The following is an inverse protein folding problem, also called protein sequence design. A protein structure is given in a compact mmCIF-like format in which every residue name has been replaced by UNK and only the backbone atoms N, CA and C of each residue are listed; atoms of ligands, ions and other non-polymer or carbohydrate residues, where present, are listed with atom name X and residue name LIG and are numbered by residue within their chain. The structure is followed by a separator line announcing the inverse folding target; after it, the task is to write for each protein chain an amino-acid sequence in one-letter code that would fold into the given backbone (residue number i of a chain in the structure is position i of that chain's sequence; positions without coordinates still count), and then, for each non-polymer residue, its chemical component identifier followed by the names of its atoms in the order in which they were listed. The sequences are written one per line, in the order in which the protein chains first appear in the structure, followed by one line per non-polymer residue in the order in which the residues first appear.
data_IF_004472116271
#
_entry.id   IF_004472116271
#
_cell.length_a   1.000
_cell.length_b   1.000
_cell.length_c   1.000
_cell.angle_alpha   90.00
_cell.angle_beta   90.00
_cell.angle_gamma   90.00
#
_symmetry.space_group_name_H-M   'P 1'
#
loop_
_entity.id
_entity.type
_entity.pdbx_description
1 polymer ?
#
# COMPACT_ATOMS: atom_id res chain seq x y z
N UNK A 1 -53.14 -55.06 36.06
CA UNK A 1 -51.46 -54.58 35.60
C UNK A 1 -50.86 -53.24 34.95
N UNK A 2 -52.30 -52.36 34.65
CA UNK A 2 -51.19 -51.06 34.72
C UNK A 2 -51.40 -49.69 35.14
N UNK A 3 -51.36 -49.80 36.29
CA UNK A 3 -51.06 -48.53 37.07
C UNK A 3 -49.45 -48.44 37.77
N UNK A 4 -48.74 -50.00 37.85
CA UNK A 4 -47.41 -49.96 38.18
C UNK A 4 -46.27 -49.23 36.92
N UNK A 5 -46.33 -49.45 35.11
CA UNK A 5 -45.82 -48.95 34.62
C UNK A 5 -45.86 -46.92 34.16
N UNK A 6 -46.44 -46.28 35.14
CA UNK A 6 -46.87 -45.31 34.82
C UNK A 6 -46.14 -44.17 36.25
N UNK A 7 -46.19 -45.35 37.14
CA UNK A 7 -44.92 -44.21 38.20
C UNK A 7 -43.49 -44.50 37.77
N UNK A 8 -42.94 -45.65 37.43
CA UNK A 8 -41.46 -46.12 36.58
C UNK A 8 -41.19 -44.87 35.32
N UNK A 9 -42.24 -44.62 35.12
CA UNK A 9 -41.78 -43.70 33.56
C UNK A 9 -41.70 -41.80 34.26
N UNK A 10 -42.04 -41.48 35.17
CA UNK A 10 -42.13 -40.69 35.80
C UNK A 10 -40.63 -40.45 37.06
N UNK A 11 -40.37 -41.20 37.28
CA UNK A 11 -38.92 -41.29 38.20
C UNK A 11 -37.72 -41.18 37.16
N UNK A 12 -38.01 -42.00 35.83
CA UNK A 12 -36.69 -42.07 35.28
C UNK A 12 -36.75 -40.67 34.21
N UNK A 13 -38.19 -39.87 34.16
CA UNK A 13 -37.32 -38.54 33.08
C UNK A 13 -37.46 -37.60 34.44
N UNK A 14 -37.66 -37.76 35.67
CA UNK A 14 -37.14 -36.87 36.96
C UNK A 14 -35.25 -37.18 36.96
N UNK A 15 -35.15 -38.58 37.05
CA UNK A 15 -33.67 -38.96 36.49
C UNK A 15 -32.62 -38.03 35.52
N UNK A 16 -33.38 -38.38 34.21
CA UNK A 16 -33.30 -37.66 32.98
C UNK A 16 -33.01 -36.33 33.03
N UNK A 17 -34.15 -34.81 34.11
CA UNK A 17 -33.83 -33.54 33.68
C UNK A 17 -32.81 -33.68 34.74
N UNK A 18 -32.56 -34.57 35.83
CA UNK A 18 -31.34 -34.64 37.18
C UNK A 18 -29.85 -34.29 36.27
N UNK A 19 -29.57 -35.39 35.46
CA UNK A 19 -28.13 -35.89 34.68
C UNK A 19 -28.25 -34.36 33.72
N UNK A 20 -29.32 -33.86 33.31
CA UNK A 20 -28.94 -33.03 32.54
C UNK A 20 -28.66 -32.14 32.67
N UNK A 21 -29.31 -31.17 34.00
CA UNK A 21 -28.90 -30.27 34.67
C UNK A 21 -27.79 -30.56 35.50
N UNK A 22 -27.30 -31.57 35.33
CA UNK A 22 -25.50 -31.57 36.34
C UNK A 22 -24.98 -31.67 35.33
N UNK A 23 -25.07 -32.15 34.19
CA UNK A 23 -24.05 -31.84 32.97
C UNK A 23 -23.98 -30.40 32.45
N UNK A 24 -24.72 -30.20 32.63
CA UNK A 24 -25.33 -28.09 32.06
C UNK A 24 -24.17 -27.66 32.93
N UNK A 25 -24.32 -27.98 34.17
CA UNK A 25 -23.93 -26.98 35.51
C UNK A 25 -22.22 -27.76 35.29
N UNK A 26 -21.98 -28.79 35.04
CA UNK A 26 -20.13 -28.93 34.46
C UNK A 26 -20.26 -28.45 34.16
N UNK A 27 -20.84 -28.17 32.55
CA UNK A 27 -19.93 -27.40 31.88
C UNK A 27 -19.79 -26.20 31.65
N UNK A 28 -21.09 -25.76 32.10
CA UNK A 28 -20.63 -24.19 32.81
C UNK A 28 -19.12 -23.79 33.72
N UNK A 29 -19.02 -24.78 34.84
CA UNK A 29 -18.20 -24.34 35.85
C UNK A 29 -16.56 -25.04 35.30
N UNK A 30 -16.82 -25.70 33.99
CA UNK A 30 -15.43 -25.65 33.15
C UNK A 30 -15.31 -24.47 32.42
N UNK A 31 -15.88 -24.24 31.63
CA UNK A 31 -15.88 -22.76 30.75
C UNK A 31 -15.56 -22.19 31.95
N UNK A 32 -15.91 -21.58 32.84
CA UNK A 32 -15.54 -20.90 34.11
C UNK A 32 -13.69 -21.01 34.17
N UNK A 33 -14.00 -22.41 34.45
CA UNK A 33 -12.37 -22.65 34.56
C UNK A 33 -11.56 -22.18 33.77
N UNK A 34 -11.66 -22.38 32.42
CA UNK A 34 -10.84 -21.96 31.04
C UNK A 34 -10.94 -20.20 31.49
N UNK A 35 -12.06 -19.58 31.36
CA UNK A 35 -12.11 -17.85 31.35
C UNK A 35 -11.01 -17.95 32.73
N UNK A 36 -11.07 -18.23 33.84
CA UNK A 36 -10.63 -18.04 34.85
C UNK A 36 -8.76 -18.47 34.64
N UNK A 37 -8.26 -19.56 34.28
CA UNK A 37 -7.05 -19.75 33.61
C UNK A 37 -6.37 -18.84 32.96
N UNK A 38 -6.81 -18.14 31.74
CA UNK A 38 -6.48 -17.27 31.26
C UNK A 38 -6.61 -15.63 31.50
N UNK A 39 -6.61 -15.52 32.46
CA UNK A 39 -6.01 -14.23 33.30
C UNK A 39 -4.80 -14.17 34.28
N UNK A 40 -4.30 -15.42 34.11
CA UNK A 40 -3.21 -15.36 34.97
C UNK A 40 -2.04 -15.21 34.43
N UNK A 41 -1.58 -13.68 34.22
CA UNK A 41 0.26 -13.63 33.33
C UNK A 41 1.06 -14.49 34.07
N UNK A 42 1.44 -15.65 32.83
CA UNK A 42 2.85 -16.17 33.30
C UNK A 42 3.61 -15.61 33.40
N UNK A 43 3.99 -15.49 34.49
CA UNK A 43 5.59 -14.81 34.89
C UNK A 43 6.76 -16.15 34.82
N UNK A 44 7.28 -16.02 33.44
CA UNK A 44 8.19 -17.04 33.37
C UNK A 44 9.60 -16.33 34.00
N UNK A 45 10.34 -17.53 34.95
CA UNK A 45 11.55 -17.42 35.59
C UNK A 45 12.55 -16.99 34.95
N UNK A 46 13.61 -16.10 34.87
CA UNK A 46 14.67 -16.21 34.56
C UNK A 46 15.39 -15.14 34.23
N UNK A 47 15.88 -14.23 35.12
CA UNK A 47 17.57 -13.59 34.66
C UNK A 47 17.87 -12.84 36.04
N UNK A 48 18.82 -13.17 37.05
CA UNK A 48 18.82 -12.61 38.73
C UNK A 48 19.82 -11.64 38.37
N UNK A 49 19.28 -10.15 38.37
CA UNK A 49 20.54 -9.13 38.41
C UNK A 49 20.52 -8.88 39.67
N UNK A 50 21.40 -8.90 40.91
CA UNK A 50 21.63 -8.56 41.74
C UNK A 50 21.42 -7.01 42.18
N UNK A 51 20.47 -6.26 42.83
CA UNK A 51 20.49 -5.12 43.28
C UNK A 51 20.50 -5.07 44.50
N UNK A 52 21.46 -5.04 45.42
CA UNK A 52 21.25 -4.53 46.86
C UNK A 52 21.13 -3.38 47.33
N UNK A 53 19.78 -3.16 47.58
CA UNK A 53 19.08 -2.68 48.44
C UNK A 53 19.93 -2.15 49.95
N UNK A 54 20.51 -1.03 50.41
CA UNK A 54 20.62 -1.40 51.60
C UNK A 54 19.51 -0.52 52.38
N UNK A 55 18.92 -0.86 52.96
CA UNK A 55 17.55 -0.42 54.09
C UNK A 55 18.50 0.51 55.02
N UNK A 56 17.82 1.24 55.36
CA UNK A 56 18.01 2.01 56.68
C UNK A 56 17.13 3.74 56.82
N UNK A 57 16.15 3.20 57.55
CA UNK A 57 15.29 3.47 58.42
C UNK A 57 14.84 5.04 58.33
N UNK A 58 13.61 5.61 58.10
CA UNK A 58 13.03 6.55 58.80
C UNK A 58 13.62 7.68 60.60
N UNK A 59 13.59 8.62 60.42
CA UNK A 59 13.22 9.41 61.76
C UNK A 59 13.39 10.78 61.47
N UNK A 60 12.34 11.34 61.65
CA UNK A 60 11.45 12.94 61.81
C UNK A 60 12.55 13.79 62.58
N UNK A 61 11.95 14.87 62.90
CA UNK A 61 11.59 15.75 61.95
C UNK A 61 12.43 17.23 62.08
N UNK A 62 11.84 18.06 60.81
CA UNK A 62 12.35 19.40 61.45
C UNK A 62 12.22 20.95 60.31
N UNK A 63 10.81 21.96 60.45
CA UNK A 63 10.67 23.04 60.46
C UNK A 63 11.46 23.68 58.51
N UNK A 64 10.50 23.47 57.97
CA UNK A 64 10.21 24.71 57.23
C UNK A 64 9.15 25.31 56.12
N UNK A 65 8.35 26.33 55.62
CA UNK A 65 7.52 26.41 55.24
C UNK A 65 8.35 27.42 53.57
N UNK A 66 7.15 27.49 52.58
CA UNK A 66 7.33 27.91 51.24
C UNK A 66 8.03 27.34 50.47
N UNK A 67 8.09 26.48 49.06
CA UNK A 67 6.80 27.81 48.42
C UNK A 67 6.83 26.90 46.79
N UNK A 68 6.05 27.15 45.97
CA UNK A 68 5.59 26.68 44.68
C UNK A 68 6.61 26.79 43.77
N UNK A 69 7.14 25.44 43.22
CA UNK A 69 8.00 25.69 42.10
C UNK A 69 7.40 24.43 41.34
N UNK A 70 6.64 24.48 40.20
CA UNK A 70 6.01 24.08 38.61
C UNK A 70 7.53 23.07 38.05
N UNK A 71 7.77 21.84 38.27
CA UNK A 71 8.80 21.10 37.52
C UNK A 71 7.80 21.07 36.00
N UNK A 72 8.57 22.13 35.08
CA UNK A 72 8.03 22.03 33.93
C UNK A 72 9.11 20.38 33.09
N UNK A 73 8.15 19.55 32.35
CA UNK A 73 8.34 18.57 31.59
C UNK A 73 9.75 18.73 30.78
N UNK A 74 10.65 18.73 31.01
CA UNK A 74 11.65 18.98 30.09
C UNK A 74 12.73 17.98 29.34
N UNK A 75 12.10 16.85 29.95
CA UNK A 75 12.85 15.41 28.87
C UNK A 75 12.67 15.43 27.62
N UNK A 76 11.73 15.46 26.71
CA UNK A 76 11.34 15.33 25.50
C UNK A 76 12.09 15.72 24.44
N UNK A 77 12.65 17.28 24.71
CA UNK A 77 13.48 18.20 23.68
C UNK A 77 14.33 17.97 23.25
N UNK A 78 15.34 17.27 23.73
CA UNK A 78 16.79 17.08 23.56
C UNK A 78 16.94 16.06 22.44
N UNK A 79 16.32 15.05 22.60
CA UNK A 79 16.55 13.80 21.33
C UNK A 79 15.67 14.66 20.22
N UNK A 80 14.77 14.98 19.72
CA UNK A 80 14.17 15.30 18.79
C UNK A 80 15.15 16.46 17.83
N UNK A 81 15.79 17.12 19.02
CA UNK A 81 16.56 18.16 18.22
C UNK A 81 17.87 17.90 17.42
N UNK A 82 18.74 16.83 18.23
CA UNK A 82 19.42 15.98 18.05
C UNK A 82 19.63 14.86 16.85
N UNK A 83 18.21 14.47 16.54
CA UNK A 83 17.96 13.50 15.67
C UNK A 83 17.51 14.27 14.67
N UNK A 84 17.01 15.57 14.12
CA UNK A 84 16.83 16.40 13.38
C UNK A 84 18.05 17.31 12.75
N UNK A 85 19.57 17.87 13.95
CA UNK A 85 20.47 18.38 13.18
C UNK A 85 21.52 16.55 12.56
N UNK A 86 21.20 15.42 12.96
CA UNK A 86 21.97 14.35 12.10
C UNK A 86 21.08 14.04 10.75
N UNK A 87 19.92 14.44 10.81
CA UNK A 87 19.34 14.44 9.37
C UNK A 87 19.13 15.61 8.61
N UNK A 88 20.23 16.83 9.20
CA UNK A 88 20.90 17.84 8.19
C UNK A 88 21.75 17.85 7.84
N UNK A 89 22.75 16.76 9.01
CA UNK A 89 24.35 16.65 8.48
C UNK A 89 23.78 15.65 7.32
N UNK A 90 23.68 14.69 7.41
CA UNK A 90 23.02 13.52 6.54
C UNK A 90 23.10 14.54 5.00
N UNK A 91 22.11 15.35 4.92
CA UNK A 91 21.76 15.90 3.62
C UNK A 91 22.58 16.93 3.16
N UNK A 92 23.43 17.21 4.19
CA UNK A 92 24.54 18.31 3.82
C UNK A 92 26.06 17.57 3.55
N UNK A 93 25.95 15.95 3.68
CA UNK A 93 27.10 15.28 3.43
C UNK A 93 27.24 15.61 2.12
N UNK A 94 28.65 15.49 1.19
CA UNK A 94 28.81 15.86 -0.05
C UNK A 94 28.03 14.53 -1.04
N UNK A 95 28.04 13.71 -0.92
CA UNK A 95 27.57 12.47 -1.27
C UNK A 95 26.07 12.49 -1.67
N UNK A 96 25.29 13.48 -0.77
CA UNK A 96 23.85 13.55 -1.20
C UNK A 96 23.75 15.00 -1.94
N UNK A 97 24.98 15.71 -2.28
CA UNK A 97 24.96 17.01 -2.92
C UNK A 97 25.99 16.77 -4.52
N UNK A 98 26.54 15.73 -4.49
CA UNK A 98 26.73 15.12 -5.97
C UNK A 98 26.04 15.73 -7.85
N UNK A 99 27.04 16.35 -8.15
CA UNK A 99 26.12 17.06 -9.27
C UNK A 99 25.43 16.30 -10.10
N UNK A 100 24.66 16.40 -10.39
CA UNK A 100 23.67 15.65 -11.46
C UNK A 100 23.25 15.90 -12.48
N UNK A 101 23.63 15.26 -13.99
CA UNK A 101 23.61 15.54 -15.00
C UNK A 101 22.43 16.42 -15.31
N UNK A 102 21.84 17.32 -16.11
CA UNK A 102 20.98 18.35 -17.13
C UNK A 102 19.95 17.14 -17.33
N UNK A 103 18.74 16.37 -17.05
CA UNK A 103 18.07 15.60 -17.97
C UNK A 103 17.59 16.06 -18.98
N UNK A 104 17.70 15.52 -20.02
CA UNK A 104 17.24 15.96 -21.13
C UNK A 104 15.49 15.52 -21.07
N UNK A 105 15.48 16.29 -22.91
CA UNK A 105 14.07 16.62 -22.92
C UNK A 105 13.38 15.17 -22.42
N UNK A 106 14.19 13.96 -23.58
CA UNK A 106 13.78 12.55 -23.68
C UNK A 106 13.61 11.81 -22.74
N UNK A 107 13.86 12.38 -20.95
CA UNK A 107 14.19 11.47 -20.16
C UNK A 107 13.04 12.19 -18.99
N UNK A 108 12.04 13.20 -19.60
CA UNK A 108 10.50 13.29 -18.67
C UNK A 108 9.61 12.67 -19.12
N UNK A 109 8.70 12.09 -17.94
CA UNK A 109 8.11 11.09 -18.12
C UNK A 109 7.26 11.34 -18.81
N UNK A 110 6.83 13.06 -18.82
CA UNK A 110 5.41 13.49 -19.07
C UNK A 110 6.08 15.04 -19.54
N UNK A 111 5.25 15.24 -20.33
CA UNK A 111 5.88 17.16 -21.22
C UNK A 111 4.19 17.14 -21.25
N UNK A 112 4.56 18.56 -20.49
CA UNK A 112 3.47 19.75 -21.00
C UNK A 112 3.73 20.34 -22.61
N UNK A 113 2.45 19.98 -23.39
CA UNK A 113 2.22 20.60 -25.46
C UNK A 113 2.67 21.78 -24.71
N UNK A 114 3.06 22.82 -25.34
CA UNK A 114 2.73 24.16 -25.83
C UNK A 114 1.83 24.55 -26.79
N UNK A 115 1.12 25.10 -27.16
CA UNK A 115 0.15 25.68 -28.18
C UNK A 115 0.87 25.50 -29.61
N UNK A 116 1.53 26.01 -28.98
CA UNK A 116 2.74 26.07 -30.78
C UNK A 116 2.49 24.51 -31.72
N UNK A 117 2.35 23.37 -30.95
CA UNK A 117 2.24 22.31 -31.71
C UNK A 117 1.29 21.85 -31.80
N UNK A 118 0.28 22.43 -31.55
CA UNK A 118 -1.00 22.34 -32.12
C UNK A 118 -1.82 22.53 -33.79
N UNK A 119 -0.72 23.96 -34.02
CA UNK A 119 -0.77 23.85 -35.92
C UNK A 119 -0.47 23.15 -36.68
N UNK A 120 0.57 22.66 -36.21
CA UNK A 120 1.25 21.08 -37.48
C UNK A 120 0.55 19.81 -37.34
N UNK A 121 -0.11 19.54 -36.56
CA UNK A 121 -0.76 18.15 -36.30
C UNK A 121 -2.21 17.98 -36.88
N UNK A 122 -3.03 19.22 -36.55
CA UNK A 122 -4.45 19.51 -37.05
C UNK A 122 -4.71 19.07 -38.51
N UNK A 123 -4.07 18.57 -39.35
CA UNK A 123 -4.01 18.53 -40.85
C UNK A 123 -5.07 16.90 -40.82
N UNK A 124 -5.10 16.16 -39.70
CA UNK A 124 -5.00 15.02 -40.27
C UNK A 124 -5.57 13.99 -38.77
N UNK A 125 -6.71 14.37 -38.31
CA UNK A 125 -7.98 13.21 -38.15
C UNK A 125 -9.16 14.13 -37.13
N UNK A 126 -10.03 13.72 -38.41
CA UNK A 126 -11.39 13.50 -38.08
C UNK A 126 -11.82 12.58 -37.61
N UNK A 127 -12.39 12.12 -36.39
CA UNK A 127 -13.06 11.43 -35.78
C UNK A 127 -13.79 11.59 -34.38
N UNK A 128 -14.76 11.70 -34.02
CA UNK A 128 -15.70 12.46 -32.62
C UNK A 128 -15.35 10.87 -31.92
N UNK A 129 -14.87 11.40 -30.08
CA UNK A 129 -14.91 10.52 -29.50
C UNK A 129 -15.15 11.63 -27.96
N UNK A 130 -16.48 11.35 -27.29
CA UNK A 130 -17.11 12.15 -26.50
C UNK A 130 -15.73 11.99 -24.69
N UNK A 131 -16.59 13.11 -24.16
CA UNK A 131 -16.32 13.56 -23.15
C UNK A 131 -14.95 13.52 -21.97
N UNK A 132 -14.14 14.41 -22.90
CA UNK A 132 -13.36 14.97 -21.88
C UNK A 132 -13.05 16.58 -22.03
N UNK A 133 -13.65 17.85 -21.23
CA UNK A 133 -13.00 18.98 -21.27
C UNK A 133 -11.40 19.28 -21.36
N UNK A 134 -10.74 19.49 -22.52
CA UNK A 134 -9.79 19.82 -23.09
C UNK A 134 -9.02 20.60 -21.77
N UNK A 135 -8.63 20.03 -20.94
CA UNK A 135 -8.26 21.07 -19.82
C UNK A 135 -6.69 21.77 -20.60
N UNK A 136 -7.12 23.04 -20.17
CA UNK A 136 -6.09 24.36 -20.42
C UNK A 136 -5.14 23.89 -19.91
N UNK A 137 -4.09 22.92 -19.53
CA UNK A 137 -2.98 23.26 -18.91
C UNK A 137 -2.16 24.77 -19.09
N UNK A 138 -2.40 25.17 -18.64
CA UNK A 138 -1.80 26.62 -18.94
C UNK A 138 -0.15 26.01 -18.44
N UNK A 139 0.90 27.04 -19.60
CA UNK A 139 1.93 26.76 -19.23
C UNK A 139 3.06 27.05 -18.03
N UNK A 140 2.44 27.44 -17.43
CA UNK A 140 3.21 28.04 -16.16
C UNK A 140 2.76 26.54 -15.03
N UNK A 141 4.25 26.23 -14.97
CA UNK A 141 3.87 25.00 -13.66
C UNK A 141 4.11 25.72 -12.15
N UNK A 142 4.20 26.76 -12.06
CA UNK A 142 3.86 27.75 -10.50
C UNK A 142 2.23 27.07 -10.02
N UNK A 143 1.42 27.27 -11.24
CA UNK A 143 0.15 27.59 -11.05
C UNK A 143 -1.07 25.49 -10.80
N UNK A 144 0.32 24.53 -11.39
CA UNK A 144 -0.52 23.45 -11.30
C UNK A 144 -0.43 22.69 -9.75
N UNK A 145 -1.54 21.95 -9.48
CA UNK A 145 -1.48 21.22 -7.98
C UNK A 145 -0.33 20.57 -7.60
N UNK A 146 -0.01 20.48 -6.34
CA UNK A 146 1.04 19.95 -5.98
C UNK A 146 1.21 18.33 -6.56
N UNK A 147 0.61 17.66 -7.09
CA UNK A 147 0.52 16.51 -7.25
C UNK A 147 0.68 16.12 -8.69
N UNK A 148 0.58 17.08 -9.26
CA UNK A 148 0.52 17.10 -10.85
C UNK A 148 1.77 17.59 -10.96
N UNK A 149 2.65 18.77 -10.31
CA UNK A 149 3.90 19.36 -10.19
C UNK A 149 4.84 18.06 -10.09
N UNK A 150 3.83 16.88 -9.23
CA UNK A 150 4.92 15.67 -9.38
C UNK A 150 4.95 14.73 -10.11
N UNK A 151 3.86 14.66 -10.91
CA UNK A 151 3.39 13.88 -12.01
C UNK A 151 4.51 14.51 -13.07
N UNK A 152 4.98 15.92 -13.26
CA UNK A 152 5.66 16.60 -14.51
C UNK A 152 7.07 16.33 -14.05
N UNK A 153 7.44 16.03 -12.24
CA UNK A 153 8.71 16.20 -12.18
C UNK A 153 8.98 14.53 -12.03
N UNK A 154 8.65 13.69 -12.44
CA UNK A 154 9.02 12.23 -12.41
C UNK A 154 9.75 12.06 -14.13
N UNK A 155 11.01 11.45 -13.60
CA UNK A 155 12.30 11.44 -14.78
C UNK A 155 12.61 10.17 -14.54
N UNK A 156 13.54 10.20 -15.91
CA UNK A 156 14.34 8.86 -15.86
C UNK A 156 15.10 7.85 -14.40
N UNK A 157 15.77 8.68 -13.67
CA UNK A 157 16.67 8.31 -13.16
C UNK A 157 16.11 8.44 -11.82
N UNK A 158 14.91 9.52 -10.90
CA UNK A 158 14.51 9.36 -10.01
C UNK A 158 12.69 10.04 -10.17
N UNK A 159 12.26 9.55 -9.01
CA UNK A 159 10.71 9.57 -8.79
C UNK A 159 10.76 11.44 -8.63
N UNK A 160 11.14 11.72 -7.50
CA UNK A 160 11.46 13.06 -7.31
C UNK A 160 12.51 13.64 -6.97
N UNK A 161 13.20 14.87 -7.13
CA UNK A 161 14.52 15.19 -6.97
C UNK A 161 14.66 15.88 -5.32
N UNK A 162 16.63 15.23 -5.05
CA UNK A 162 17.16 15.28 -3.83
C UNK A 162 16.00 16.88 -3.01
N UNK A 163 16.25 17.71 -3.71
CA UNK A 163 16.02 19.17 -2.98
C UNK A 163 14.71 19.22 -3.70
N UNK A 164 13.34 18.72 -3.88
CA UNK A 164 12.34 18.95 -4.45
C UNK A 164 11.32 20.23 -3.95
N UNK A 165 10.97 21.03 -4.38
CA UNK A 165 10.48 22.44 -3.47
C UNK A 165 9.14 22.16 -3.98
N UNK A 166 8.79 21.10 -4.57
CA UNK A 166 7.12 20.68 -4.79
C UNK A 166 6.80 19.43 -3.30
N UNK A 167 7.86 18.86 -2.95
CA UNK A 167 7.69 17.35 -1.72
C UNK A 167 7.19 18.05 -0.46
N UNK A 168 7.13 19.05 -0.22
CA UNK A 168 6.83 19.84 1.38
C UNK A 168 5.53 20.34 1.06
N UNK A 169 4.76 20.52 -0.02
CA UNK A 169 3.30 20.81 -0.38
C UNK A 169 2.48 19.90 -1.17
N UNK A 170 2.90 18.60 -1.47
CA UNK A 170 2.17 17.75 -1.85
C UNK A 170 2.13 16.83 -0.79
N UNK A 171 3.20 16.37 0.16
CA UNK A 171 3.07 16.20 1.60
C UNK A 171 2.06 16.64 2.51
N UNK A 172 2.37 18.29 2.67
CA UNK A 172 0.60 18.70 3.42
C UNK A 172 -0.14 18.45 2.69
N UNK A 173 -0.50 19.05 1.35
CA UNK A 173 -1.72 18.76 0.34
C UNK A 173 -2.46 17.36 1.12
N UNK A 174 -1.53 16.05 1.14
CA UNK A 174 -2.14 15.19 1.07
C UNK A 174 -2.86 14.94 2.62
N UNK A 175 -2.41 15.24 3.19
CA UNK A 175 -2.54 15.58 4.65
C UNK A 175 -3.68 16.04 5.47
N UNK A 176 -3.61 17.37 4.50
CA UNK A 176 -4.68 18.45 5.14
C UNK A 176 -6.03 18.40 4.21
N UNK A 177 -6.05 18.03 2.96
CA UNK A 177 -7.03 17.93 1.68
C UNK A 177 -8.10 17.55 2.35
N UNK A 178 -9.14 17.85 2.49
CA UNK A 178 -10.47 17.14 2.22
C UNK A 178 -10.90 16.16 1.49
N UNK A 179 -10.92 14.67 1.78
CA UNK A 179 -11.48 13.80 1.13
C UNK A 179 -12.89 13.75 -0.05
N UNK A 180 -13.05 13.73 -1.41
CA UNK A 180 -14.31 14.07 -1.88
C UNK A 180 -14.44 12.35 -2.28
N UNK A 181 -14.08 11.01 -2.22
CA UNK A 181 -14.47 10.13 -2.92
C UNK A 181 -13.39 9.22 -2.13
N UNK A 182 -14.59 7.86 -1.98
CA UNK A 182 -13.21 7.03 -1.65
C UNK A 182 -13.63 5.98 -2.10
N UNK A 183 -12.96 4.71 -2.85
CA UNK A 183 -13.25 3.54 -4.07
C UNK A 183 -12.14 2.54 -3.28
N UNK A 184 -12.70 1.31 -3.36
CA UNK A 184 -11.88 0.08 -3.10
C UNK A 184 -11.55 -0.18 -4.31
N UNK A 185 -10.25 -0.62 -4.23
CA UNK A 185 -9.22 -0.85 -5.55
C UNK A 185 -9.35 -2.53 -5.61
N UNK A 186 -10.17 -2.55 -6.89
CA UNK A 186 -10.15 -4.32 -7.51
C UNK A 186 -8.86 -4.70 -7.26
N UNK A 187 -9.33 -6.30 -7.08
CA UNK A 187 -8.46 -7.17 -7.87
C UNK A 187 -7.17 -7.24 -6.62
N UNK A 188 -7.08 -6.51 -5.80
CA UNK A 188 -6.22 -6.31 -4.19
C UNK A 188 -5.92 -7.65 -3.82
N UNK A 189 -5.13 -8.10 -3.14
CA UNK A 189 -4.43 -9.02 -2.69
C UNK A 189 -4.83 -8.89 -1.07
N UNK A 190 -4.61 -7.83 -0.55
CA UNK A 190 -5.72 -7.49 0.26
C UNK A 190 -6.25 -5.76 0.46
N UNK A 191 -6.54 -4.80 1.31
CA UNK A 191 -7.75 -4.03 1.57
C UNK A 191 -7.00 -2.71 1.13
N UNK A 192 -7.25 -1.89 -0.02
CA UNK A 192 -7.01 -0.82 -0.50
C UNK A 192 -7.76 0.55 -1.01
N UNK A 193 -7.71 1.31 -0.23
CA UNK A 193 -8.53 2.38 -1.01
C UNK A 193 -7.88 3.51 -1.83
N UNK A 194 -8.67 3.78 -3.06
CA UNK A 194 -8.06 4.99 -3.66
C UNK A 194 -8.86 6.12 -2.90
N UNK A 195 -8.55 7.21 -2.85
CA UNK A 195 -8.81 8.44 -1.99
C UNK A 195 -8.71 9.56 -3.09
N UNK A 196 -9.98 10.33 -3.36
CA UNK A 196 -9.94 11.63 -4.26
C UNK A 196 -9.35 12.99 -3.25
N UNK A 197 -9.18 13.61 -3.96
CA UNK A 197 -9.38 14.82 -3.77
C UNK A 197 -10.12 16.20 -4.47
N UNK A 198 -10.69 17.33 -4.01
CA UNK A 198 -11.38 17.96 -4.83
C UNK A 198 -10.93 18.85 -6.34
N UNK A 199 -9.38 18.56 -6.13
CA UNK A 199 -8.50 19.33 -6.82
C UNK A 199 -8.19 17.55 -7.77
N UNK A 200 -8.69 17.15 -8.11
CA UNK A 200 -8.25 15.37 -9.21
C UNK A 200 -7.32 14.86 -8.63
N UNK A 201 -6.33 15.39 -7.52
CA UNK A 201 -5.16 14.15 -6.82
C UNK A 201 -6.15 12.94 -6.03
N UNK A 202 -5.47 12.22 -6.33
CA UNK A 202 -5.39 10.56 -6.16
C UNK A 202 -4.48 10.23 -5.22
N UNK A 203 -4.64 9.26 -3.62
CA UNK A 203 -4.04 8.76 -2.92
C UNK A 203 -4.59 7.12 -3.06
N UNK A 204 -3.37 6.49 -2.57
CA UNK A 204 -3.48 4.74 -2.22
C UNK A 204 -3.93 5.54 -0.63
N UNK A 205 -4.74 4.40 -0.25
CA UNK A 205 -5.02 4.02 1.35
C UNK A 205 -4.60 2.92 1.86
N UNK A 206 -4.08 2.99 2.65
CA UNK A 206 -3.79 1.65 3.38
C UNK A 206 -4.18 2.27 5.01
N UNK A 207 -5.48 0.68 5.45
CA UNK A 207 -5.85 1.26 6.98
C UNK A 207 -4.62 0.59 7.74
N UNK A 208 -4.50 0.62 9.25
CA UNK A 208 -3.91 0.69 10.39
C UNK A 208 -4.55 -1.10 10.31
N UNK A 209 -3.87 -2.19 10.26
CA UNK A 209 -4.45 -3.20 10.28
C UNK A 209 -4.23 -4.30 11.44
N UNK A 210 -2.81 -3.69 12.17
CA UNK A 210 -1.99 -4.27 13.53
C UNK A 210 -1.45 -3.32 14.28
N UNK A 211 -1.11 -3.58 15.47
CA UNK A 211 -0.92 -2.55 16.34
C UNK A 211 0.60 -1.96 16.68
N UNK A 212 0.71 -1.12 16.62
CA UNK A 212 2.26 -1.00 16.53
C UNK A 212 3.45 -1.19 17.56
N UNK A 213 2.82 -2.56 18.53
CA UNK A 213 4.16 -3.31 18.91
C UNK A 213 3.64 -4.43 18.97
N UNK A 214 2.63 -4.97 17.60
CA UNK A 214 2.65 -6.54 17.42
C UNK A 214 3.91 -6.71 16.24
N UNK A 215 4.28 -7.77 16.42
CA UNK A 215 5.09 -8.59 15.59
C UNK A 215 4.18 -9.64 14.81
N UNK A 216 4.70 -9.80 13.51
CA UNK A 216 4.40 -11.00 12.70
C UNK A 216 4.95 -12.16 13.24
N UNK A 217 3.85 -13.24 13.50
CA UNK A 217 4.19 -14.46 13.75
C UNK A 217 4.72 -15.29 13.47
N UNK A 218 6.31 -15.70 14.18
CA UNK A 218 6.82 -16.63 13.32
C UNK A 218 6.59 -17.43 12.74
N UNK A 219 5.51 -18.28 12.97
CA UNK A 219 4.88 -19.30 12.26
C UNK A 219 3.91 -18.83 10.61
N UNK A 220 3.56 -17.74 10.54
CA UNK A 220 2.67 -17.61 9.42
C UNK A 220 4.20 -17.30 8.18
N UNK A 221 3.76 -17.85 7.01
CA UNK A 221 4.45 -17.90 5.59
C UNK A 221 4.63 -16.52 5.14
N UNK A 222 5.46 -15.96 4.63
CA UNK A 222 5.59 -14.61 4.58
C UNK A 222 4.77 -14.10 3.10
N UNK A 223 3.72 -15.18 2.77
CA UNK A 223 2.25 -14.46 1.61
C UNK A 223 1.03 -14.16 2.88
N UNK A 224 1.18 -14.81 3.86
CA UNK A 224 0.19 -14.42 5.00
C UNK A 224 0.23 -13.90 5.49
N UNK A 225 1.44 -13.11 5.76
CA UNK A 225 1.66 -11.59 6.68
C UNK A 225 0.73 -10.33 6.16
N UNK A 226 0.52 -9.67 7.09
CA UNK A 226 -0.39 -8.20 6.71
C UNK A 226 0.52 -6.89 6.05
N UNK A 227 -0.32 -6.25 5.01
CA UNK A 227 -0.02 -5.42 4.54
C UNK A 227 0.00 -3.82 5.71
N UNK A 228 0.95 -3.41 6.45
CA UNK A 228 1.24 -2.43 7.07
C UNK A 228 1.30 -0.93 6.63
N UNK A 229 0.16 -0.06 7.05
CA UNK A 229 0.67 1.69 7.14
C UNK A 229 1.77 2.36 7.91
N UNK A 230 2.16 1.72 8.84
CA UNK A 230 3.89 2.00 9.24
C UNK A 230 4.75 1.48 8.31
N UNK A 231 4.46 0.67 7.53
CA UNK A 231 5.69 -0.01 6.94
C UNK A 231 5.29 1.05 5.22
N UNK A 232 4.57 1.51 4.58
CA UNK A 232 4.61 2.20 3.66
C UNK A 232 5.09 3.57 3.78
N UNK A 233 4.87 4.25 5.28
CA UNK A 233 5.82 5.22 5.58
C UNK A 233 7.11 5.42 5.63
N UNK A 234 7.61 4.40 6.30
CA UNK A 234 8.77 4.11 6.86
C UNK A 234 9.64 3.54 5.02
N UNK A 235 8.99 3.21 4.38
CA UNK A 235 9.56 3.09 3.06
C UNK A 235 9.65 3.65 2.11
N UNK A 236 9.23 4.99 2.37
CA UNK A 236 9.23 6.58 1.44
C UNK A 236 10.31 7.05 2.36
N UNK A 237 10.06 7.08 3.45
CA UNK A 237 11.81 7.47 4.43
C UNK A 237 13.02 6.49 4.14
N UNK A 238 13.00 5.55 4.33
CA UNK A 238 13.98 5.23 4.23
C UNK A 238 14.59 5.13 2.49
N UNK A 239 14.13 4.74 1.57
CA UNK A 239 14.10 4.91 0.36
C UNK A 239 14.84 6.60 -0.01
N UNK A 240 14.00 7.33 0.58
CA UNK A 240 14.78 9.03 1.01
C UNK A 240 15.93 8.71 1.42
N UNK A 241 16.65 8.36 2.84
CA UNK A 241 17.38 8.26 3.36
C UNK A 241 18.11 7.98 2.41
N UNK A 242 18.25 6.34 1.80
CA UNK A 242 19.16 5.81 1.08
C UNK A 242 19.65 6.60 -0.30
N UNK A 243 18.86 7.44 -0.45
CA UNK A 243 19.27 8.31 -1.90
C UNK A 243 18.61 7.79 -2.94
N UNK A 244 17.89 6.70 -3.19
CA UNK A 244 17.01 5.93 -4.04
C UNK A 244 16.37 6.63 -4.81
N UNK A 245 15.31 7.50 -4.22
CA UNK A 245 13.84 8.19 -4.69
C UNK A 245 12.91 7.76 -5.95
N UNK A 246 12.69 5.98 -5.50
CA UNK A 246 12.00 5.54 -6.12
C UNK A 246 10.42 5.00 -5.69
N UNK A 247 10.12 5.31 -4.26
CA UNK A 247 9.10 5.11 -3.69
C UNK A 247 8.07 5.98 -3.79
N UNK A 248 6.76 6.67 -3.90
CA UNK A 248 6.12 7.49 -4.45
C UNK A 248 6.01 7.87 -2.81
N UNK A 249 5.92 9.57 -2.59
CA UNK A 249 5.47 10.01 -1.37
C UNK A 249 4.56 9.30 -0.60
N UNK A 250 4.75 9.21 1.09
CA UNK A 250 3.49 8.86 1.47
C UNK A 250 3.61 9.35 2.94
N UNK A 251 2.45 9.94 3.40
CA UNK A 251 2.18 10.41 4.87
C UNK A 251 1.16 9.33 5.58
N UNK A 252 1.77 9.65 6.91
CA UNK A 252 0.80 9.39 8.21
C UNK A 252 -0.29 10.42 8.21
N UNK A 253 -1.85 9.55 8.06
CA UNK A 253 -2.85 10.31 8.43
C UNK A 253 -3.56 9.64 9.86
N UNK A 254 -4.11 10.23 10.92
CA UNK A 254 -5.02 9.88 11.81
C UNK A 254 -6.43 9.88 12.21
N UNK A 255 -6.96 10.51 11.16
CA UNK A 255 -8.15 10.69 11.01
C UNK A 255 -9.05 10.97 9.49
N UNK A 256 -9.19 9.99 9.29
CA UNK A 256 -9.94 9.68 7.95
C UNK A 256 -11.54 9.40 8.44
N UNK A 257 -12.09 10.18 7.80
CA UNK A 257 -13.90 10.23 8.16
C UNK A 257 -14.25 9.22 7.10
N UNK A 258 -15.18 8.64 7.90
CA UNK A 258 -15.94 7.32 7.27
C UNK A 258 -16.76 7.79 6.84
N UNK A 259 -16.94 7.70 5.20
CA UNK A 259 -17.92 8.24 4.52
C UNK A 259 -18.90 6.86 3.93
N UNK A 260 -20.06 7.25 3.59
CA UNK A 260 -20.98 6.09 3.41
C UNK A 260 -20.95 5.71 1.98
N UNK A 261 -20.07 6.16 1.25
CA UNK A 261 -19.72 5.76 -0.27
C UNK A 261 -18.84 4.15 0.17
N UNK A 262 -18.40 3.88 1.35
CA UNK A 262 -18.05 2.83 1.60
C UNK A 262 -18.82 1.63 2.38
N UNK A 263 -20.21 2.33 1.85
CA UNK A 263 -21.53 1.74 3.17
C UNK A 263 -21.94 0.10 3.16
N UNK A 264 -21.39 -0.50 2.08
CA UNK A 264 -21.65 -2.05 1.73
C UNK A 264 -21.06 -2.97 2.74
N UNK A 265 -19.93 -2.98 3.60
CA UNK A 265 -19.60 -3.11 4.59
C UNK A 265 -19.33 -2.91 6.23
N UNK A 266 -19.94 -1.47 6.09
CA UNK A 266 -19.76 -1.11 7.80
C UNK A 266 -20.73 -1.62 8.12
N UNK A 267 -20.62 -2.12 9.86
CA UNK A 267 -21.59 -2.27 10.54
C UNK A 267 -20.91 -1.75 12.03
N UNK A 268 -21.96 -1.67 12.83
CA UNK A 268 -21.73 -1.15 13.97
C UNK A 268 -21.49 -2.32 15.00
N UNK A 269 -19.64 -2.45 15.93
CA UNK A 269 -19.66 -3.42 16.99
C UNK A 269 -20.60 -3.39 18.07
N UNK A 270 -20.43 -4.30 18.61
CA UNK A 270 -21.34 -4.83 20.26
C UNK A 270 -20.59 -3.40 20.97
N UNK A 271 -19.67 -3.01 21.27
CA UNK A 271 -19.12 -1.96 21.92
C UNK A 271 -19.15 -0.60 21.07
N UNK A 272 -19.83 -0.34 20.02
CA UNK A 272 -20.45 0.87 19.34
C UNK A 272 -19.12 1.27 18.47
N UNK A 273 -18.15 1.08 18.25
CA UNK A 273 -17.30 1.33 17.29
C UNK A 273 -18.07 1.14 15.61
N UNK A 274 -17.78 2.10 14.74
CA UNK A 274 -17.97 1.92 13.37
C UNK A 274 -17.03 0.97 12.84
N UNK A 275 -16.96 -0.06 11.84
CA UNK A 275 -15.87 -1.15 11.69
C UNK A 275 -16.58 -1.44 9.93
N UNK A 276 -15.36 -2.15 9.12
CA UNK A 276 -15.40 -1.88 7.68
C UNK A 276 -14.30 -3.40 7.32
N UNK A 277 -14.74 -3.94 6.73
CA UNK A 277 -13.79 -5.04 6.00
C UNK A 277 -13.48 -5.03 4.89
N UNK A 278 -14.64 -4.38 3.60
CA UNK A 278 -14.25 -4.26 2.51
C UNK A 278 -14.41 -5.82 1.57
N UNK A 279 -13.86 -5.38 0.29
CA UNK A 279 -13.93 -6.86 -0.31
C UNK A 279 -12.66 -7.41 -1.02
N UNK A 280 -11.49 -7.94 -0.63
CA UNK A 280 -10.62 -8.60 -1.38
C UNK A 280 -9.87 -9.83 -1.04
N UNK A 281 -9.01 -10.44 -1.86
CA UNK A 281 -8.75 -12.26 -1.14
C UNK A 281 -8.22 -12.18 -0.39
N UNK A 282 -7.57 -11.73 0.34
CA UNK A 282 -6.93 -11.90 2.02
C UNK A 282 -7.56 -11.05 3.28
N UNK A 283 -7.90 -11.14 4.52
CA UNK A 283 -8.18 -10.90 5.10
C UNK A 283 -9.20 -9.35 5.02
N UNK A 284 -10.39 -9.52 4.18
CA UNK A 284 -11.44 -8.98 3.64
C UNK A 284 -13.23 -9.30 4.71
N UNK A 285 -13.02 -10.30 5.77
CA UNK A 285 -14.11 -10.68 6.37
C UNK A 285 -14.55 -10.24 7.76
N UNK A 286 -15.42 -10.20 8.34
CA UNK A 286 -16.13 -9.70 9.79
C UNK A 286 -15.02 -9.56 11.07
N UNK A 287 -14.06 -10.66 10.69
CA UNK A 287 -13.25 -11.14 11.61
C UNK A 287 -11.81 -10.40 11.62
N UNK A 288 -11.41 -9.85 9.96
CA UNK A 288 -10.35 -8.61 10.11
C UNK A 288 -10.92 -7.21 9.57
N UNK A 289 -12.29 -7.15 10.26
CA UNK A 289 -12.98 -5.68 10.17
C UNK A 289 -11.77 -4.81 10.47
N UNK A 290 -11.27 -3.71 10.04
CA UNK A 290 -11.06 -2.05 10.52
C UNK A 290 -12.09 -1.71 11.31
N UNK A 291 -11.49 -1.21 12.53
CA UNK A 291 -12.39 -0.67 13.74
C UNK A 291 -11.53 0.55 13.81
N UNK A 292 -12.66 1.86 13.50
CA UNK A 292 -12.66 2.96 13.95
C UNK A 292 -12.19 3.40 15.11
N UNK A 293 -12.10 4.25 15.68
CA UNK A 293 -11.27 4.77 17.28
C UNK A 293 -12.55 5.83 17.71
N UNK A 294 -13.28 6.40 17.84
CA UNK A 294 -14.52 5.43 17.37
C UNK A 294 -15.17 5.71 15.75
N UNK A 295 -14.80 6.78 15.66
CA UNK A 295 -15.25 6.94 14.27
C UNK A 295 -13.82 6.69 13.31
N UNK A 296 -12.44 7.49 13.74
CA UNK A 296 -11.14 7.92 13.06
C UNK A 296 -10.53 6.15 12.87
N UNK A 297 -10.29 6.20 11.54
CA UNK A 297 -9.09 5.67 11.36
C UNK A 297 -7.73 5.86 10.57
N UNK A 298 -6.40 5.72 11.69
CA UNK A 298 -5.36 5.42 11.20
C UNK A 298 -5.00 5.21 9.72
N UNK A 299 -3.85 5.33 9.28
CA UNK A 299 -3.64 4.68 7.90
C UNK A 299 -2.32 5.96 7.35
N UNK A 300 -2.18 5.08 6.20
CA UNK A 300 -1.08 5.80 5.12
C UNK A 300 -1.38 6.75 3.92
N UNK A 301 -1.10 7.13 3.62
CA UNK A 301 -1.87 7.81 2.13
C UNK A 301 -0.26 8.13 1.28
N UNK A 302 -0.45 7.41 0.16
CA UNK A 302 0.72 7.11 -1.02
C UNK A 302 0.35 8.11 -2.18
N UNK A 303 0.89 8.87 -2.44
CA UNK A 303 0.74 9.65 -3.73
C UNK A 303 0.38 9.09 -4.86
N UNK A 304 -0.42 8.86 -5.55
CA UNK A 304 -0.98 8.06 -6.88
C UNK A 304 -0.08 8.61 -8.34
N UNK A 305 0.57 7.97 -8.88
CA UNK A 305 1.15 7.28 -9.86
C UNK A 305 0.71 7.99 -11.25
N UNK A 306 1.28 8.35 -12.09
CA UNK A 306 0.41 8.94 -13.49
C UNK A 306 -0.64 8.06 -13.93
N UNK A 307 -1.73 8.16 -14.08
CA UNK A 307 -2.87 6.81 -14.75
C UNK A 307 -2.07 6.32 -16.32
N UNK A 308 -2.02 4.61 -15.99
CA UNK A 308 -1.96 3.85 -17.08
C UNK A 308 -1.99 4.17 -18.55
N UNK A 309 -2.79 5.15 -18.97
CA UNK A 309 -3.65 5.90 -20.05
C UNK A 309 -2.18 6.76 -20.65
N UNK A 310 -1.42 7.61 -19.35
CA UNK A 310 -0.67 8.58 -19.82
C UNK A 310 0.53 8.04 -19.72
N UNK A 311 0.56 6.97 -18.70
CA UNK A 311 2.35 6.42 -18.39
C UNK A 311 1.78 4.94 -17.99
N UNK A 312 2.28 3.88 -19.70
CA UNK A 312 2.06 2.38 -19.21
C UNK A 312 3.51 1.97 -18.76
N UNK A 313 3.06 1.37 -17.34
CA UNK A 313 4.22 0.88 -16.94
C UNK A 313 4.37 -0.65 -17.27
N UNK A 314 5.33 -1.00 -16.87
CA UNK A 314 5.73 -2.66 -17.17
C UNK A 314 5.98 -3.66 -15.65
N UNK A 315 5.34 -4.22 -15.49
CA UNK A 315 5.69 -5.34 -14.61
C UNK A 315 6.83 -6.34 -14.86
N UNK A 316 7.88 -6.45 -14.12
CA UNK A 316 8.68 -7.42 -14.62
C UNK A 316 8.37 -8.64 -13.08
N UNK A 317 8.99 -9.78 -13.42
CA UNK A 317 9.08 -10.97 -12.42
C UNK A 317 10.55 -10.87 -11.92
N UNK A 318 10.69 -10.67 -10.61
CA UNK A 318 11.76 -10.59 -10.27
C UNK A 318 12.32 -12.19 -9.99
N UNK A 319 14.24 -12.43 -10.67
CA UNK A 319 14.50 -13.54 -10.85
C UNK A 319 14.55 -14.27 -8.96
N UNK A 320 14.34 -13.29 -8.28
CA UNK A 320 14.83 -13.94 -6.84
C UNK A 320 12.83 -14.49 -6.06
N UNK A 321 11.78 -14.07 -7.13
CA UNK A 321 10.46 -14.58 -6.51
C UNK A 321 10.83 -15.72 -5.63
N UNK A 322 10.28 -15.44 -4.58
CA UNK A 322 10.10 -17.19 -4.15
C UNK A 322 8.60 -17.62 -4.40
N UNK A 323 8.92 -18.82 -3.88
CA UNK A 323 7.97 -20.09 -4.58
C UNK A 323 6.69 -19.98 -4.47
N UNK A 324 6.19 -18.48 -3.64
CA UNK A 324 5.10 -18.84 -3.02
C UNK A 324 4.30 -20.01 -2.75
N UNK A 325 4.58 -21.23 -2.35
CA UNK A 325 4.16 -22.68 -1.90
C UNK A 325 4.98 -22.67 -0.54
N UNK A 326 4.50 -23.88 0.13
CA UNK A 326 4.69 -24.26 1.51
C UNK A 326 5.77 -25.40 1.33
N UNK A 327 5.44 -26.32 -0.07
CA UNK A 327 6.35 -27.29 0.02
C UNK A 327 7.70 -27.39 -1.04
N UNK A 328 7.05 -26.27 -2.17
CA UNK A 328 7.97 -26.17 -3.09
C UNK A 328 9.58 -25.00 -2.87
N UNK A 329 10.41 -25.23 -3.04
CA UNK A 329 11.31 -23.98 -3.17
C UNK A 329 11.37 -23.56 -4.80
N UNK A 330 12.35 -22.12 -4.22
CA UNK A 330 12.61 -21.41 -5.47
C UNK A 330 13.84 -21.85 -6.22
N UNK A 331 14.15 -21.91 -7.27
CA UNK A 331 15.58 -22.14 -8.04
C UNK A 331 16.47 -21.38 -7.30
N UNK A 332 16.67 -20.10 -7.06
CA UNK A 332 18.15 -19.66 -5.97
C UNK A 332 17.95 -19.66 -5.12
N UNK A 333 16.84 -20.82 -4.62
CA UNK A 333 16.99 -21.86 -2.87
C UNK A 333 18.04 -22.21 -3.19
N UNK A 334 18.11 -23.41 -4.22
CA UNK A 334 18.61 -24.53 -4.64
C UNK A 334 19.93 -24.48 -5.49
N UNK A 335 20.19 -23.63 -5.96
CA UNK A 335 21.22 -22.95 -6.98
C UNK A 335 21.99 -21.91 -6.34
N UNK A 336 23.80 -22.10 -5.77
CA UNK A 336 24.40 -21.23 -5.45
C UNK A 336 25.08 -20.30 -6.63
N UNK A 337 24.73 -20.62 -7.58
CA UNK A 337 25.25 -19.82 -8.94
C UNK A 337 24.53 -19.17 -9.67
N UNK A 338 23.17 -18.74 -9.13
CA UNK A 338 21.80 -18.77 -9.84
C UNK A 338 22.01 -16.73 -10.16
N UNK A 339 22.98 -16.19 -9.86
CA UNK A 339 23.02 -14.69 -9.72
C UNK A 339 23.10 -14.25 -11.20
N UNK A 340 22.16 -13.11 -11.56
CA UNK A 340 22.13 -12.45 -12.63
C UNK A 340 22.67 -10.76 -12.23
N UNK A 341 23.37 -9.85 -12.86
CA UNK A 341 23.78 -8.88 -12.31
C UNK A 341 23.20 -7.99 -12.87
N UNK A 342 22.18 -7.33 -12.37
CA UNK A 342 21.41 -6.10 -11.92
C UNK A 342 21.41 -4.77 -11.46
N UNK A 343 21.97 -3.66 -11.53
CA UNK A 343 22.02 -2.84 -9.77
C UNK A 343 21.58 -2.59 -9.64
N UNK A 344 20.02 -1.95 -10.37
CA UNK A 344 19.09 -1.57 -9.93
C UNK A 344 17.94 -2.78 -8.78
N UNK A 345 18.25 -3.88 -9.15
CA UNK A 345 18.02 -4.74 -8.34
C UNK A 345 18.67 -5.54 -7.11
N UNK A 346 19.90 -5.24 -7.46
CA UNK A 346 20.84 -4.54 -5.92
C UNK A 346 20.43 -3.73 -4.99
N UNK A 347 20.37 -2.55 -5.28
CA UNK A 347 19.27 -1.11 -4.29
C UNK A 347 18.34 -1.53 -3.61
N UNK A 348 16.88 -2.38 -4.83
CA UNK A 348 15.86 -2.98 -4.34
C UNK A 348 16.44 -4.04 -2.98
N UNK A 349 17.23 -4.80 -3.67
CA UNK A 349 17.55 -6.03 -2.46
C UNK A 349 17.52 -5.60 -1.30
N UNK A 350 18.70 -4.57 -1.32
CA UNK A 350 19.21 -3.59 0.02
C UNK A 350 17.80 -3.14 0.85
N UNK A 351 17.09 -2.05 0.06
CA UNK A 351 16.13 -1.63 0.72
C UNK A 351 15.32 -2.68 1.21
N UNK A 352 14.62 -3.71 0.29
CA UNK A 352 13.62 -4.98 0.63
C UNK A 352 14.41 -5.49 2.24
N UNK A 353 15.52 -6.05 2.59
CA UNK A 353 16.34 -6.54 3.52
C UNK A 353 16.55 -5.47 4.84
N UNK A 354 16.62 -4.55 4.56
CA UNK A 354 16.67 -3.30 5.52
C UNK A 354 15.51 -2.96 6.29
N UNK A 355 14.09 -3.17 5.44
CA UNK A 355 12.78 -3.57 5.70
C UNK A 355 12.02 -4.92 6.07
N UNK A 356 13.02 -5.80 5.93
CA UNK A 356 12.47 -6.93 6.19
C UNK A 356 11.97 -7.34 7.59
N UNK A 357 12.55 -6.17 8.73
CA UNK A 357 12.17 -5.94 10.04
C UNK A 357 11.47 -5.05 10.03
N UNK A 358 10.82 -4.52 8.83
CA UNK A 358 9.59 -3.72 9.15
C UNK A 358 8.18 -4.06 8.17
N UNK A 359 8.61 -5.38 7.37
CA UNK A 359 7.57 -5.52 6.51
C UNK A 359 7.70 -7.10 6.08
N UNK A 360 5.93 -7.72 5.91
CA UNK A 360 5.56 -8.63 4.85
C UNK A 360 5.41 -7.93 3.43
N UNK A 361 6.05 -8.75 2.73
CA UNK A 361 5.73 -8.60 1.28
C UNK A 361 4.78 -8.32 0.61
N UNK A 362 4.85 -7.08 -0.23
CA UNK A 362 4.22 -6.30 -1.46
C UNK A 362 4.80 -5.20 -1.71
N UNK A 363 5.87 -4.60 -1.74
CA UNK A 363 6.85 -3.52 -2.62
C UNK A 363 5.94 -3.58 -3.76
N UNK A 364 5.19 -2.92 -4.47
CA UNK A 364 4.83 -2.63 -5.88
C UNK A 364 6.39 -1.43 -6.37
N UNK A 365 7.24 -2.14 -6.58
CA UNK A 365 8.63 -1.34 -7.49
C UNK A 365 7.56 -1.65 -8.73
N UNK A 366 7.65 -0.34 -9.03
CA UNK A 366 7.23 0.48 -10.27
C UNK A 366 8.43 0.24 -11.09
N UNK A 367 8.98 0.06 -11.57
CA UNK A 367 10.26 0.08 -12.86
C UNK A 367 9.65 0.32 -13.44
N UNK A 368 9.38 2.28 -13.80
CA UNK A 368 9.19 3.22 -14.59
C UNK A 368 10.01 2.73 -16.02
N UNK A 369 9.88 1.68 -16.73
CA UNK A 369 10.89 1.46 -17.63
C UNK A 369 11.38 2.84 -18.41
N UNK A 370 12.17 3.04 -18.32
CA UNK A 370 13.78 4.32 -18.49
C UNK A 370 15.07 3.58 -18.54
N UNK A 371 14.76 2.54 -19.57
CA UNK A 371 16.09 2.25 -20.34
C UNK A 371 15.93 2.87 -21.81
N UNK A 372 16.91 3.53 -22.61
CA UNK A 372 16.91 3.68 -24.11
C UNK A 372 16.12 2.74 -25.03
N UNK A 373 15.72 2.83 -25.87
CA UNK A 373 15.90 1.93 -27.04
C UNK A 373 17.26 2.10 -27.54
N UNK A 374 18.27 0.39 -27.12
CA UNK A 374 19.47 0.84 -27.63
C UNK A 374 19.12 0.38 -28.81
N UNK A 375 19.51 1.88 -29.62
CA UNK A 375 19.58 1.27 -31.28
C UNK A 375 20.67 -0.28 -31.55
N UNK A 376 19.69 -0.74 -32.33
CA UNK A 376 20.69 -1.98 -33.01
C UNK A 376 21.88 -1.43 -33.57
N UNK A 377 22.77 -1.41 -32.98
CA UNK A 377 24.15 -1.34 -33.45
C UNK A 377 24.24 -2.30 -35.08
N UNK A 378 24.39 -1.88 -35.82
CA UNK A 378 24.29 -2.45 -37.67
C UNK A 378 25.77 -3.25 -37.52
N UNK A 379 25.83 -4.23 -37.69
CA UNK A 379 26.49 -5.26 -38.43
C UNK A 379 26.57 -5.80 -39.83
N UNK A 380 27.14 -5.80 -41.26
CA UNK A 380 25.93 -5.66 -42.13
C UNK A 380 26.56 -6.96 -42.63
N UNK A 381 25.52 -7.11 -43.54
CA UNK A 381 25.64 -8.14 -44.89
C UNK A 381 24.41 -8.91 -45.17
N UNK A 382 23.55 -8.23 -46.49
CA UNK A 382 23.87 -8.41 -47.84
C UNK A 382 22.41 -7.58 -48.20
N UNK A 383 22.16 -6.96 -49.35
CA UNK A 383 21.88 -5.29 -49.92
C UNK A 383 19.99 -5.43 -50.05
N UNK A 384 19.83 -3.96 -50.14
CA UNK A 384 18.69 -3.45 -50.41
C UNK A 384 17.51 -3.13 -51.36
N UNK A 385 16.28 -3.58 -50.91
CA UNK A 385 15.29 -3.19 -51.89
C UNK A 385 14.53 -2.17 -51.02
N UNK A 386 14.19 -0.47 -51.17
CA UNK A 386 12.86 -0.02 -51.67
C UNK A 386 11.93 -0.06 -50.13
N UNK A 387 12.47 1.52 -49.78
CA UNK A 387 10.81 2.15 -48.91
C UNK A 387 9.24 2.33 -49.53
N UNK A 388 8.63 2.23 -48.87
CA UNK A 388 7.18 3.35 -49.36
C UNK A 388 6.60 3.96 -48.09
N UNK A 389 6.48 5.03 -47.40
CA UNK A 389 5.55 5.31 -47.41
C UNK A 389 4.16 6.13 -47.70
N UNK A 390 3.29 5.34 -46.93
CA UNK A 390 1.86 6.91 -46.91
C UNK A 390 0.83 6.28 -48.39
N UNK A 391 -0.51 6.31 -47.59
CA UNK A 391 -1.77 6.94 -47.84
C UNK A 391 -2.65 6.53 -48.42
N UNK A 392 -3.81 6.25 -48.06
CA UNK A 392 -5.03 5.69 -48.01
C UNK A 392 -6.21 5.62 -49.95
N UNK A 393 -6.89 4.64 -50.28
CA UNK A 393 -7.75 5.11 -51.19
C UNK A 393 -9.03 5.08 -50.50
N UNK A 394 -10.04 6.14 -51.14
CA UNK A 394 -11.35 6.28 -51.16
C UNK A 394 -12.67 5.37 -51.17
N UNK A 395 -13.50 5.58 -50.46
CA UNK A 395 -14.86 4.69 -50.77
C UNK A 395 -15.52 5.43 -51.83
N UNK A 396 -15.94 4.38 -53.24
CA UNK A 396 -17.25 5.13 -53.87
C UNK A 396 -18.31 3.96 -53.85
N UNK A 397 -19.49 4.61 -53.58
CA UNK A 397 -20.69 4.12 -53.61
C UNK A 397 -21.06 4.17 -54.90
N UNK A 398 -22.12 2.69 -55.41
CA UNK A 398 -23.44 2.82 -56.52
C UNK A 398 -24.19 1.91 -56.29
N UNK A 399 -25.43 1.97 -56.15
CA UNK A 399 -26.58 1.08 -55.78
C UNK A 399 -26.89 0.00 -57.38
N UNK A 400 -27.53 -1.14 -57.41
CA UNK A 400 -29.12 -1.17 -57.40
C UNK A 400 -28.95 -2.95 -57.16
N UNK A 401 -29.90 -3.20 -56.52
CA UNK A 401 -30.28 -4.77 -56.96
C UNK A 401 -30.83 -5.24 -58.78
N UNK A 402 -31.68 -6.67 -58.76
CA UNK A 402 -32.75 -7.33 -57.73
C UNK A 402 -31.94 -8.93 -58.04
N UNK A 403 -32.41 -10.08 -57.22
CA UNK A 403 -32.44 -11.36 -57.62
C UNK A 403 -32.92 -12.38 -58.32
N UNK A 404 -32.21 -13.44 -58.22
CA UNK A 404 -32.85 -14.92 -58.52
C UNK A 404 -32.16 -16.18 -58.38
N UNK A 405 -33.08 -16.90 -57.52
CA UNK A 405 -32.92 -18.56 -58.13
C UNK A 405 -31.44 -19.30 -57.74
N UNK A 406 -32.00 -20.53 -57.23
CA UNK A 406 -32.01 -21.58 -57.37
C UNK A 406 -30.85 -22.87 -57.59
N UNK A 407 -30.73 -23.87 -57.21
CA UNK A 407 -30.65 -25.44 -57.41
C UNK A 407 -28.81 -25.71 -57.69
N UNK A 408 -29.14 -26.29 -56.32
CA UNK A 408 -28.89 -28.33 -56.57
C UNK A 408 -27.19 -28.58 -57.99
N UNK A 409 -26.29 -29.08 -57.40
CA UNK A 409 -26.06 -30.23 -57.39
C UNK A 409 -24.89 -31.10 -57.49
N UNK A 410 -24.28 -31.90 -57.09
CA UNK A 410 -23.38 -33.34 -56.97
C UNK A 410 -21.99 -33.19 -57.52
N UNK A 411 -20.63 -33.48 -56.52
CA UNK A 411 -20.08 -34.45 -57.02
C UNK A 411 -18.61 -33.28 -57.35
N UNK A 412 -17.90 -33.83 -56.54
CA UNK A 412 -16.86 -34.73 -56.17
C UNK A 412 -15.61 -34.86 -57.21
N UNK A 413 -14.53 -35.09 -56.29
CA UNK A 413 -13.11 -35.18 -56.22
C UNK A 413 -12.23 -34.56 -55.02
#
# INVERSE_FOLDING_TARGET
MRVCTRWRSRTLRMWLLIVFLSLHLLMVSLVLSIYHTSCELHSYPGIQISIIFSIQNTSTPTSKMATAGSVTQEVETDGTADDLAKLEALYSHPLYNLPTPPVSDGDWLLKVRTKIKEEELSIHSSGEDDRYDPILWNASAETHPPWLRFHLGISRWQMYQQKDPNLPALTQQIISHRIVSAVQKSGGTQLKLVMAFPNYGQVLFKPMKQERHEETNVNLYYFSDFERHNAEIAAFHLDRILGFRRVPPVVEIKDIPTDHKLVTTFFTSPVGNTRFYGQCSYYCSIEYAICGRPLKIEGSMAAMLPDLSLAPRRSWRSPWKRSYSRSKLAQWETDSNYCTRLVDLIDLSILDFLMSDLKSKEIFFIKVKCQPRLHKTARSNTPPHVYATSRPRPRRSQAHRPPLTLATSLRSL
#
